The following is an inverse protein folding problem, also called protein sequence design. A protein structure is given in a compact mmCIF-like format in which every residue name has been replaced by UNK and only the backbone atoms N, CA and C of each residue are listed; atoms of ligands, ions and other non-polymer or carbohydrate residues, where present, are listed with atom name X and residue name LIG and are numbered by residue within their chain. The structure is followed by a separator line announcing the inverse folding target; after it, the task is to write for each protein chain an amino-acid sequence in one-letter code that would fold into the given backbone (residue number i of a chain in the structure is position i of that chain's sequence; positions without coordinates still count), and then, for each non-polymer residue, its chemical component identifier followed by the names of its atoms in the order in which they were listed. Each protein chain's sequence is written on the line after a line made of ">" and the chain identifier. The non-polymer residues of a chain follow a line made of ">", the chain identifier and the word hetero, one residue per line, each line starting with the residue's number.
data_IF_826415100331
#
_entry.id   IF_826415100331
#
_cell.length_a   1.000
_cell.length_b   1.000
_cell.length_c   1.000
_cell.angle_alpha   90.00
_cell.angle_beta   90.00
_cell.angle_gamma   90.00
#
_symmetry.space_group_name_H-M   'P 1'
#
loop_
_entity.id
_entity.type
_entity.pdbx_description
1 polymer ?
#
# COMPACT_ATOMS: atom_id res chain seq x y z
N UNK A 1 -44.75 -27.76 33.92
CA UNK A 1 -43.80 -28.34 34.93
C UNK A 1 -43.03 -26.77 35.38
N UNK A 2 -43.83 -26.56 36.29
CA UNK A 2 -42.83 -25.47 37.10
C UNK A 2 -41.77 -26.35 38.11
N UNK A 3 -40.67 -25.61 37.95
CA UNK A 3 -39.41 -25.64 39.34
C UNK A 3 -38.93 -24.26 39.39
N UNK A 4 -38.92 -23.92 40.69
CA UNK A 4 -38.21 -22.77 41.51
C UNK A 4 -37.40 -23.50 42.13
N UNK A 5 -36.20 -22.48 42.73
CA UNK A 5 -35.71 -22.22 43.64
C UNK A 5 -34.09 -22.27 43.44
N UNK A 6 -33.41 -21.06 43.48
CA UNK A 6 -33.18 -20.43 44.33
C UNK A 6 -31.64 -20.45 45.30
N UNK A 7 -31.23 -19.26 45.98
CA UNK A 7 -30.14 -18.98 46.47
C UNK A 7 -28.93 -18.90 45.83
N UNK A 8 -27.82 -17.86 45.89
CA UNK A 8 -28.17 -16.64 46.94
C UNK A 8 -27.04 -15.75 46.52
N UNK A 9 -26.14 -14.53 47.27
CA UNK A 9 -26.05 -14.16 48.09
C UNK A 9 -26.42 -12.22 48.35
N UNK A 10 -26.97 -11.67 49.27
CA UNK A 10 -27.47 -10.82 49.47
C UNK A 10 -25.83 -9.96 50.31
N UNK A 11 -25.30 -8.99 50.10
CA UNK A 11 -24.63 -8.14 50.44
C UNK A 11 -24.03 -6.54 49.93
N UNK A 12 -25.05 -5.72 50.43
CA UNK A 12 -25.02 -4.26 50.21
C UNK A 12 -23.82 -3.52 51.04
N UNK A 13 -23.30 -2.40 50.50
CA UNK A 13 -23.11 -0.84 50.58
C UNK A 13 -21.69 -0.47 50.09
N UNK A 14 -21.97 0.49 49.26
CA UNK A 14 -20.70 1.39 48.87
C UNK A 14 -21.13 2.40 47.69
N UNK A 15 -21.39 3.35 48.08
CA UNK A 15 -21.35 4.36 47.47
C UNK A 15 -20.19 5.49 46.68
N UNK A 16 -20.02 5.27 45.62
CA UNK A 16 -19.42 6.47 44.98
C UNK A 16 -20.00 6.79 43.70
N UNK A 17 -20.35 8.09 43.68
CA UNK A 17 -20.25 8.81 42.22
C UNK A 17 -19.44 8.98 41.49
N UNK A 18 -19.35 7.99 39.98
CA UNK A 18 -18.62 9.07 38.88
C UNK A 18 -19.38 8.28 37.43
N UNK A 19 -19.73 9.35 37.19
CA UNK A 19 -20.12 10.07 35.53
C UNK A 19 -19.14 8.63 34.38
N UNK A 20 -20.29 9.05 33.28
CA UNK A 20 -19.59 7.98 31.98
C UNK A 20 -18.22 8.37 31.20
N UNK A 21 -16.95 7.19 31.68
CA UNK A 21 -15.91 7.60 30.97
C UNK A 21 -16.39 6.71 29.80
N UNK A 22 -17.25 7.00 28.68
CA UNK A 22 -16.63 6.96 27.24
C UNK A 22 -15.24 7.08 27.17
N UNK A 23 -14.89 5.82 27.21
CA UNK A 23 -13.68 5.69 26.74
C UNK A 23 -13.69 5.30 25.24
N UNK A 24 -13.98 6.82 24.46
CA UNK A 24 -13.72 6.73 23.20
C UNK A 24 -12.06 6.11 22.63
N UNK A 25 -12.27 4.68 22.61
CA UNK A 25 -11.48 4.03 21.90
C UNK A 25 -11.31 4.63 20.66
N UNK A 26 -10.35 5.63 20.28
CA UNK A 26 -9.84 5.77 19.19
C UNK A 26 -8.80 4.67 18.99
N UNK A 27 -9.39 3.57 18.74
CA UNK A 27 -9.02 2.12 18.14
C UNK A 27 -8.65 2.48 16.17
N UNK A 28 -7.95 3.83 16.21
CA UNK A 28 -6.80 3.20 14.80
C UNK A 28 -6.66 1.68 14.94
N UNK A 29 -6.93 1.58 13.68
CA UNK A 29 -6.40 0.32 13.30
C UNK A 29 -4.95 0.95 12.96
N UNK A 30 -3.93 0.76 13.90
CA UNK A 30 -2.90 1.06 13.99
C UNK A 30 -2.78 -0.78 12.99
N UNK A 31 -2.51 -0.75 11.42
CA UNK A 31 -2.14 -1.36 10.68
C UNK A 31 -0.83 -1.51 11.12
N UNK A 32 -0.98 -2.83 11.61
CA UNK A 32 1.00 -3.01 11.84
C UNK A 32 1.36 -3.37 10.11
N UNK A 33 1.57 -2.57 10.16
CA UNK A 33 2.23 -2.52 8.10
C UNK A 33 3.43 -3.37 8.43
N UNK A 34 2.89 -5.03 8.26
CA UNK A 34 3.96 -6.09 7.89
C UNK A 34 5.17 -5.28 7.08
N UNK A 35 6.60 -5.77 7.06
CA UNK A 35 7.51 -5.41 6.52
C UNK A 35 7.35 -6.01 5.17
N UNK A 36 6.63 -5.84 4.14
CA UNK A 36 6.55 -5.91 3.18
C UNK A 36 7.75 -5.69 2.41
N UNK A 37 8.52 -6.91 1.93
CA UNK A 37 9.57 -6.71 1.13
C UNK A 37 9.75 -6.28 -0.21
N UNK A 38 10.23 -5.13 -0.39
CA UNK A 38 9.74 -4.47 -1.54
C UNK A 38 11.38 -4.89 -2.54
N UNK A 39 11.38 -4.93 -3.86
CA UNK A 39 12.55 -4.69 -4.34
C UNK A 39 13.09 -3.04 -4.34
N UNK A 40 14.68 -3.71 -4.80
CA UNK A 40 15.44 -2.24 -4.70
C UNK A 40 14.93 -0.80 -4.84
N UNK A 41 14.45 -1.13 -6.42
CA UNK A 41 14.07 0.29 -7.20
C UNK A 41 12.76 1.01 -6.57
N UNK A 42 11.97 -0.03 -5.88
CA UNK A 42 10.70 0.49 -5.23
C UNK A 42 11.13 1.14 -3.61
N UNK A 43 11.97 0.28 -3.10
CA UNK A 43 12.78 0.74 -1.82
C UNK A 43 13.20 2.54 -1.69
N UNK A 44 13.90 2.84 -3.12
CA UNK A 44 14.36 4.21 -3.81
C UNK A 44 12.93 5.08 -3.82
N UNK A 45 12.08 4.45 -4.72
CA UNK A 45 11.14 5.21 -4.47
C UNK A 45 10.62 5.51 -3.75
N UNK A 46 9.99 4.74 -2.44
CA UNK A 46 9.39 5.25 -1.32
C UNK A 46 10.30 5.79 -0.86
N UNK A 47 11.64 6.26 -0.63
CA UNK A 47 12.71 7.20 -0.59
C UNK A 47 12.73 8.34 -1.37
N UNK A 48 11.85 8.70 -2.57
CA UNK A 48 12.02 9.79 -2.70
C UNK A 48 13.30 9.70 -3.83
N UNK A 49 14.15 9.09 -4.29
CA UNK A 49 15.48 9.09 -5.01
C UNK A 49 14.78 8.50 -6.52
N UNK A 50 13.66 8.74 -6.83
CA UNK A 50 13.01 8.57 -8.21
C UNK A 50 14.34 8.50 -9.19
N UNK A 51 14.67 8.48 -9.45
CA UNK A 51 16.25 8.73 -10.56
C UNK A 51 17.23 7.46 -10.28
N UNK A 52 17.16 7.40 -9.32
CA UNK A 52 17.93 6.42 -8.78
C UNK A 52 16.83 4.83 -8.77
N UNK A 53 15.72 4.89 -8.61
CA UNK A 53 15.32 3.65 -8.72
C UNK A 53 15.19 3.64 -10.49
N UNK A 54 14.93 4.99 -11.19
CA UNK A 54 14.50 4.25 -12.68
C UNK A 54 16.02 3.60 -12.93
N UNK A 55 17.18 4.05 -12.00
CA UNK A 55 18.47 3.45 -13.01
C UNK A 55 18.75 2.31 -12.26
N UNK A 56 18.62 1.76 -10.87
CA UNK A 56 18.39 0.79 -10.56
C UNK A 56 17.58 -0.55 -11.52
N UNK A 57 16.30 -0.25 -11.71
CA UNK A 57 15.34 -0.61 -12.57
C UNK A 57 16.34 -1.48 -13.75
N UNK A 58 16.67 -0.27 -14.30
CA UNK A 58 17.37 -0.67 -15.69
C UNK A 58 18.50 -1.31 -15.70
N UNK A 59 19.19 -0.98 -14.23
CA UNK A 59 20.61 -2.00 -14.57
C UNK A 59 20.11 -3.25 -14.40
N UNK A 60 19.18 -4.12 -13.94
CA UNK A 60 18.30 -4.96 -13.41
C UNK A 60 18.02 -5.79 -14.57
N UNK A 61 17.07 -5.10 -15.46
CA UNK A 61 16.33 -5.65 -16.90
C UNK A 61 17.86 -5.87 -17.75
N UNK A 62 19.36 -4.88 -17.46
CA UNK A 62 20.20 -5.13 -18.14
C UNK A 62 20.87 -6.59 -17.89
N UNK A 63 20.93 -6.31 -16.40
CA UNK A 63 21.74 -8.16 -16.12
C UNK A 63 20.46 -9.25 -15.97
N UNK A 64 19.14 -8.67 -16.56
CA UNK A 64 18.40 -9.74 -16.83
C UNK A 64 18.47 -10.36 -18.38
N UNK A 65 19.26 -9.54 -19.53
CA UNK A 65 19.20 -9.48 -20.54
C UNK A 65 17.62 -8.91 -21.53
N UNK A 66 17.26 -7.87 -20.43
CA UNK A 66 16.22 -7.12 -21.31
C UNK A 66 15.17 -6.50 -20.02
N UNK A 67 14.24 -6.07 -20.79
CA UNK A 67 12.80 -5.82 -20.03
C UNK A 67 12.08 -6.63 -20.54
N UNK A 68 11.00 -7.08 -19.18
CA UNK A 68 9.98 -7.93 -19.13
C UNK A 68 8.85 -7.36 -19.05
N UNK A 69 7.78 -7.63 -19.42
CA UNK A 69 6.10 -7.35 -19.04
C UNK A 69 5.90 -6.73 -17.97
N UNK A 70 6.59 -7.47 -16.77
CA UNK A 70 6.36 -7.03 -15.16
C UNK A 70 7.52 -5.68 -14.91
N UNK A 71 8.93 -5.89 -15.71
CA UNK A 71 9.72 -4.85 -15.41
C UNK A 71 9.44 -3.03 -15.87
N UNK A 72 8.52 -3.39 -16.91
CA UNK A 72 7.75 -2.31 -17.93
C UNK A 72 6.74 -1.96 -16.82
N UNK A 73 5.51 -2.26 -16.09
CA UNK A 73 4.68 -2.17 -15.45
C UNK A 73 5.35 -1.31 -14.07
N UNK A 74 6.62 -2.37 -13.58
CA UNK A 74 7.17 -1.20 -12.67
C UNK A 74 7.72 0.36 -12.83
N UNK A 75 8.48 0.21 -14.61
CA UNK A 75 8.66 1.58 -14.79
C UNK A 75 7.98 2.63 -14.71
N UNK A 76 6.29 1.91 -15.18
CA UNK A 76 5.49 2.85 -15.38
C UNK A 76 5.18 3.70 -14.16
N UNK A 77 4.88 2.73 -12.61
CA UNK A 77 5.16 2.78 -11.62
C UNK A 77 6.07 4.06 -11.27
N UNK A 78 7.37 3.79 -11.32
CA UNK A 78 8.36 4.83 -10.21
C UNK A 78 8.28 5.98 -11.33
N UNK A 79 7.93 6.21 -12.91
CA UNK A 79 7.50 7.35 -13.33
C UNK A 79 6.47 8.55 -13.08
N UNK A 80 5.46 7.66 -12.38
CA UNK A 80 4.20 7.90 -12.52
C UNK A 80 4.23 8.37 -10.44
N UNK A 81 5.36 7.84 -9.85
CA UNK A 81 5.40 8.48 -8.54
C UNK A 81 6.65 9.55 -8.59
N UNK A 82 7.30 9.21 -9.68
CA UNK A 82 8.45 10.61 -9.90
C UNK A 82 7.23 12.12 -10.57
N UNK A 83 6.05 11.95 -10.96
CA UNK A 83 5.28 12.68 -11.67
C UNK A 83 5.56 12.99 -13.05
N UNK A 84 6.36 12.28 -13.97
CA UNK A 84 6.25 12.11 -15.00
C UNK A 84 5.41 10.98 -15.78
N UNK A 85 3.67 11.62 -15.05
CA UNK A 85 3.37 10.98 -16.20
C UNK A 85 2.82 10.93 -17.78
N UNK A 86 3.75 12.17 -18.33
CA UNK A 86 3.64 11.46 -19.88
C UNK A 86 4.61 10.30 -20.21
N UNK A 87 6.00 10.32 -19.47
CA UNK A 87 6.88 8.81 -19.75
C UNK A 87 6.06 7.65 -19.57
N UNK A 88 5.59 7.65 -18.34
CA UNK A 88 4.65 6.64 -18.12
C UNK A 88 3.68 6.13 -19.01
N UNK A 89 2.94 6.95 -19.29
CA UNK A 89 1.53 6.81 -20.26
C UNK A 89 2.58 6.53 -21.57
N UNK A 90 3.25 6.98 -22.06
CA UNK A 90 4.15 6.48 -23.25
C UNK A 90 4.62 5.07 -22.99
N UNK A 91 4.78 4.66 -22.23
CA UNK A 91 5.43 3.06 -21.74
C UNK A 91 4.15 2.45 -21.69
N UNK A 92 3.05 2.38 -21.28
CA UNK A 92 2.37 1.99 -20.96
C UNK A 92 1.15 1.58 -22.08
N UNK A 93 1.48 2.44 -23.28
CA UNK A 93 0.57 2.51 -24.47
C UNK A 93 1.92 1.60 -25.30
N UNK A 94 3.09 1.85 -25.42
CA UNK A 94 3.47 1.10 -25.98
C UNK A 94 3.37 -0.72 -25.77
N UNK A 95 3.64 -0.76 -24.49
CA UNK A 95 3.15 -2.16 -23.79
C UNK A 95 1.64 -2.56 -24.27
N UNK A 96 0.76 -2.14 -24.28
CA UNK A 96 -0.66 -2.01 -24.50
C UNK A 96 -0.88 -2.44 -26.02
N UNK A 97 -0.16 -1.94 -26.90
CA UNK A 97 -0.12 -1.99 -28.37
C UNK A 97 0.59 -3.49 -29.10
N UNK A 98 1.19 -4.34 -28.41
CA UNK A 98 1.74 -5.30 -28.56
C UNK A 98 0.61 -6.65 -28.69
N UNK A 99 0.99 -7.27 -29.70
CA UNK A 99 0.03 -8.26 -30.49
C UNK A 99 -0.49 -9.19 -29.00
N UNK A 100 0.71 -9.68 -27.69
CA UNK A 100 0.60 -10.44 -27.02
C UNK A 100 -0.86 -9.93 -25.48
N UNK A 101 -0.45 -8.70 -25.89
CA UNK A 101 -1.45 -7.77 -24.76
C UNK A 101 -2.95 -7.89 -24.84
N UNK A 102 -3.63 -8.64 -24.10
CA UNK A 102 -5.32 -8.36 -24.25
C UNK A 102 -5.77 -7.09 -23.63
N UNK A 103 -7.08 -6.89 -24.13
CA UNK A 103 -7.92 -5.30 -23.74
C UNK A 103 -8.09 -5.85 -21.86
N UNK A 104 -8.25 -6.97 -21.41
CA UNK A 104 -8.45 -7.32 -20.08
C UNK A 104 -7.27 -7.56 -19.30
N UNK A 105 -5.57 -7.52 -20.06
CA UNK A 105 -4.79 -8.03 -19.55
C UNK A 105 -4.44 -6.27 -19.23
N UNK A 106 -4.51 -5.14 -20.29
CA UNK A 106 -4.24 -4.13 -20.84
C UNK A 106 -5.04 -3.28 -18.81
N UNK A 107 -5.65 -3.89 -18.72
CA UNK A 107 -6.99 -3.08 -18.15
C UNK A 107 -6.70 -3.41 -16.55
N UNK A 108 -6.05 -4.64 -15.81
CA UNK A 108 -5.88 -5.18 -14.89
C UNK A 108 -4.68 -4.18 -14.80
N UNK A 109 -3.56 -4.02 -15.70
CA UNK A 109 -2.75 -3.69 -15.34
C UNK A 109 -2.58 -2.35 -14.88
N UNK A 110 -3.93 -1.82 -15.51
CA UNK A 110 -3.87 -0.12 -15.10
C UNK A 110 -4.16 0.17 -13.60
N UNK A 111 -4.90 -1.31 -12.96
CA UNK A 111 -5.40 -1.23 -11.52
C UNK A 111 -4.05 -1.84 -10.74
N UNK A 112 -3.07 -2.32 -11.48
CA UNK A 112 -2.12 -2.89 -10.56
C UNK A 112 -1.28 -1.82 -10.26
N UNK A 113 -0.72 -1.01 -11.12
CA UNK A 113 -0.36 0.29 -11.62
C UNK A 113 -0.73 0.95 -10.26
N UNK A 114 -1.90 1.18 -10.03
CA UNK A 114 -2.44 2.22 -9.54
C UNK A 114 -2.51 1.91 -7.32
N UNK A 115 -3.22 0.83 -7.56
CA UNK A 115 -2.78 0.20 -5.73
C UNK A 115 -1.06 -0.14 -5.72
N UNK A 116 -0.26 -0.35 -6.72
CA UNK A 116 1.18 -0.55 -6.32
C UNK A 116 1.46 0.96 -5.48
N UNK A 117 1.36 2.21 -6.82
CA UNK A 117 1.31 3.60 -6.57
C UNK A 117 0.34 3.89 -4.81
N UNK A 118 -0.59 3.35 -4.66
CA UNK A 118 -1.13 3.51 -3.56
C UNK A 118 -0.13 3.19 -1.94
N UNK A 119 0.70 1.98 -2.14
CA UNK A 119 1.45 0.78 -1.42
C UNK A 119 2.69 1.75 -1.28
N UNK A 120 3.02 2.17 -2.62
CA UNK A 120 4.72 3.21 -2.37
C UNK A 120 4.04 4.38 -1.58
N UNK A 121 3.08 4.97 -1.57
CA UNK A 121 2.75 6.58 -0.81
C UNK A 121 2.29 5.98 0.51
N UNK A 122 1.55 5.28 1.04
CA UNK A 122 0.78 4.37 2.09
C UNK A 122 2.80 3.87 2.89
N UNK A 123 3.40 3.01 2.32
CA UNK A 123 4.94 3.11 3.36
C UNK A 123 5.75 4.32 3.16
N UNK A 124 5.73 5.54 2.17
CA UNK A 124 6.54 6.55 2.39
C UNK A 124 5.75 7.50 3.47
N UNK A 125 4.63 7.87 4.05
CA UNK A 125 3.41 7.86 4.78
C UNK A 125 4.03 7.34 6.42
N UNK A 126 4.06 5.87 6.32
CA UNK A 126 4.71 5.28 7.65
C UNK A 126 6.16 5.72 7.97
N UNK A 127 6.94 6.41 7.19
CA UNK A 127 8.39 5.88 7.07
C UNK A 127 8.65 7.48 7.83
N UNK A 128 7.98 8.54 6.76
CA UNK A 128 8.15 10.11 6.78
C UNK A 128 7.16 11.14 7.44
N UNK A 129 5.50 9.87 7.31
CA UNK A 129 5.22 11.58 8.00
C UNK A 129 3.78 11.77 6.58
N UNK A 130 4.70 11.63 5.68
CA UNK A 130 4.17 11.87 4.43
C UNK A 130 3.87 11.55 3.18
N UNK A 131 2.87 11.62 2.38
CA UNK A 131 2.50 10.77 1.32
C UNK A 131 3.36 10.89 -0.28
N UNK A 132 3.63 12.15 -0.40
CA UNK A 132 4.16 12.53 -0.95
C UNK A 132 5.71 12.97 -0.81
N UNK A 133 6.32 12.94 -2.14
CA UNK A 133 7.70 13.27 -1.66
C UNK A 133 7.69 15.16 -1.89
N UNK A 134 8.33 15.81 -1.49
CA UNK A 134 8.57 16.79 -0.52
C UNK A 134 9.03 18.15 -1.87
#
# INVERSE_FOLDING_TARGET
>A
MFSRLTSGVTGLKGAVLALPILLAACTDPAVVAQPQSFDASTELAIACRHDEALATLASTEAARGGSTSASELQRVILLRNAGRTMDAASVLRERNARDDVTAEEAVQSGTQVEDALDSIRAQRAARSGSRSCG
#
